data_IF_837144680537
#
_entry.id   IF_837144680537
#
_cell.length_a   1.000
_cell.length_b   1.000
_cell.length_c   1.000
_cell.angle_alpha   90.00
_cell.angle_beta   90.00
_cell.angle_gamma   90.00
#
_symmetry.space_group_name_H-M   'P 1'
#
loop_
_entity.id
_entity.type
_entity.pdbx_description
1 polymer ?
#
# COMPACT_ATOMS: atom_id res chain seq x y z
N UNK A 1 26.15 9.21 7.81
CA UNK A 1 25.71 8.30 8.32
C UNK A 1 24.57 7.74 9.19
N UNK A 2 23.68 6.96 9.05
CA UNK A 2 22.65 6.71 10.24
C UNK A 2 21.52 7.80 10.36
N UNK A 3 20.86 8.05 8.78
CA UNK A 3 19.86 8.67 8.91
C UNK A 3 18.73 7.53 9.00
N UNK A 4 18.10 7.75 9.77
CA UNK A 4 16.48 6.82 10.57
C UNK A 4 14.95 7.45 9.89
N UNK A 5 14.26 6.90 9.23
CA UNK A 5 13.13 7.42 9.03
C UNK A 5 12.19 5.78 9.07
N UNK A 6 10.78 6.77 9.74
CA UNK A 6 9.95 5.67 10.23
C UNK A 6 8.69 6.42 9.17
N UNK A 7 8.37 5.39 8.28
CA UNK A 7 6.93 5.65 8.02
C UNK A 7 5.64 6.08 8.20
N UNK A 8 4.99 6.17 7.61
CA UNK A 8 3.16 6.41 8.31
C UNK A 8 2.45 5.08 8.10
N UNK A 9 1.67 4.95 8.55
CA UNK A 9 0.96 3.70 8.69
C UNK A 9 0.32 3.19 7.83
N UNK A 10 0.23 1.70 7.47
CA UNK A 10 -1.26 1.00 6.16
C UNK A 10 -1.86 0.23 6.72
N UNK A 11 -3.04 -0.36 6.66
CA UNK A 11 -3.72 -1.19 6.95
C UNK A 11 -3.34 -1.78 6.01
N UNK A 12 -3.04 -3.41 5.62
CA UNK A 12 -3.62 -4.10 4.61
C UNK A 12 -4.94 -4.86 4.43
N UNK A 13 -5.35 -4.65 3.29
CA UNK A 13 -6.87 -5.01 3.05
C UNK A 13 -6.53 -6.52 2.19
N UNK A 14 -7.70 -7.17 2.31
CA UNK A 14 -7.73 -8.28 1.24
C UNK A 14 -7.76 -7.92 -0.26
N UNK A 15 -8.36 -6.73 -0.35
CA UNK A 15 -8.92 -6.31 -1.83
C UNK A 15 -7.15 -5.87 -2.44
N UNK A 16 -6.09 -5.39 -1.44
CA UNK A 16 -4.65 -5.35 -2.23
C UNK A 16 -4.11 -6.88 -1.93
N UNK A 17 -4.41 -7.97 -1.50
CA UNK A 17 -4.10 -9.01 -1.18
C UNK A 17 -4.55 -9.43 -2.78
N UNK A 18 -5.75 -9.31 -3.02
CA UNK A 18 -6.59 -10.05 -4.52
C UNK A 18 -5.47 -8.95 -5.28
N UNK A 19 -5.54 -8.18 -5.72
CA UNK A 19 -5.07 -7.33 -6.43
C UNK A 19 -3.14 -7.35 -6.82
N UNK A 20 -2.62 -7.53 -5.53
CA UNK A 20 -1.72 -8.05 -6.16
C UNK A 20 -0.84 -9.56 -5.85
N UNK A 21 -1.75 -10.06 -5.97
CA UNK A 21 -1.58 -11.59 -6.70
C UNK A 21 -1.97 -11.69 -8.26
N UNK A 22 -3.16 -10.78 -8.44
CA UNK A 22 -3.61 -10.56 -9.70
C UNK A 22 -1.98 -10.23 -10.90
N UNK A 23 -1.87 -9.02 -10.06
CA UNK A 23 -0.49 -8.42 -11.04
C UNK A 23 0.99 -9.32 -10.61
N UNK A 24 0.95 -10.33 -9.50
CA UNK A 24 2.17 -11.04 -9.48
C UNK A 24 2.33 -12.90 -10.23
N UNK A 25 0.98 -12.91 -10.65
CA UNK A 25 0.17 -14.40 -10.73
C UNK A 25 0.83 -15.23 -9.23
N UNK A 26 0.46 -14.88 -8.60
CA UNK A 26 0.64 -15.40 -6.90
C UNK A 26 -0.80 -15.49 -6.99
N UNK A 27 -1.57 -16.83 -7.32
CA UNK A 27 -2.25 -17.51 -6.90
C UNK A 27 -2.33 -19.25 -5.71
N UNK A 28 -1.76 -18.66 -5.08
CA UNK A 28 -1.39 -20.05 -4.27
C UNK A 28 -2.69 -19.94 -3.07
N UNK A 29 -3.00 -20.91 -3.12
CA UNK A 29 -3.82 -21.36 -1.80
C UNK A 29 -4.08 -20.02 -0.27
N UNK A 30 -2.25 -20.10 0.17
CA UNK A 30 -1.96 -19.17 0.98
C UNK A 30 -2.56 -18.05 1.27
N UNK A 31 -2.72 -17.57 -0.02
CA UNK A 31 -2.81 -16.24 -0.37
C UNK A 31 -4.18 -15.84 -1.56
N UNK A 32 -5.20 -16.84 -1.94
CA UNK A 32 -6.33 -16.49 -2.50
C UNK A 32 -7.52 -17.45 -1.56
N UNK A 33 -7.08 -18.79 -0.83
CA UNK A 33 -7.80 -19.30 -0.59
C UNK A 33 -8.07 -18.37 0.93
N UNK A 34 -9.59 -18.19 1.04
CA UNK A 34 -10.06 -17.30 2.61
C UNK A 34 -10.99 -18.60 3.34
N UNK A 35 -11.28 -20.18 2.76
CA UNK A 35 -11.67 -20.68 3.18
C UNK A 35 -12.18 -21.08 4.36
N UNK A 36 -12.71 -21.37 5.13
CA UNK A 36 -13.40 -21.04 6.66
C UNK A 36 -12.81 -20.17 7.68
N UNK A 37 -13.27 -18.54 6.85
CA UNK A 37 -13.22 -17.36 8.02
C UNK A 37 -11.84 -16.63 8.77
N UNK A 38 -10.74 -17.55 7.71
CA UNK A 38 -9.38 -16.85 8.03
C UNK A 38 -9.17 -15.39 7.74
N UNK A 39 -8.31 -14.88 8.18
CA UNK A 39 -7.74 -13.55 7.41
C UNK A 39 -6.97 -14.41 6.37
N UNK A 40 -6.99 -13.59 5.08
CA UNK A 40 -6.25 -13.76 4.11
C UNK A 40 -4.43 -13.62 4.29
N UNK A 41 -3.39 -14.24 3.85
CA UNK A 41 -1.92 -13.76 4.18
C UNK A 41 -1.78 -13.27 3.19
N UNK A 42 -1.07 -12.13 3.07
CA UNK A 42 -0.31 -10.93 2.03
C UNK A 42 1.07 -12.05 1.70
N UNK A 43 0.83 -11.84 0.54
CA UNK A 43 2.09 -12.16 -0.30
C UNK A 43 3.42 -11.75 0.48
N UNK A 44 4.69 -12.51 0.93
CA UNK A 44 5.72 -11.52 1.21
C UNK A 44 6.27 -10.53 -0.05
N UNK A 45 6.02 -10.59 -0.84
CA UNK A 45 6.00 -9.75 -1.76
C UNK A 45 5.45 -8.24 -1.80
N UNK A 46 4.28 -8.73 -1.67
CA UNK A 46 3.36 -7.60 -1.16
C UNK A 46 3.69 -6.68 0.12
N UNK A 47 4.53 -7.22 1.03
CA UNK A 47 4.49 -6.33 2.17
C UNK A 47 5.91 -5.49 1.80
N UNK A 48 6.95 -6.61 0.67
CA UNK A 48 8.17 -5.48 0.39
C UNK A 48 7.54 -4.44 -0.62
N UNK A 49 6.83 -4.70 -1.20
CA UNK A 49 6.20 -3.72 -2.33
C UNK A 49 5.37 -2.73 -1.26
N UNK A 50 4.66 -2.47 -0.81
CA UNK A 50 4.25 -1.84 0.55
C UNK A 50 5.42 -0.58 1.35
N UNK A 51 6.12 -1.83 1.84
CA UNK A 51 7.06 -1.24 2.61
C UNK A 51 8.10 0.04 1.49
N UNK A 52 8.40 -0.59 0.22
CA UNK A 52 9.15 0.56 -0.36
C UNK A 52 8.06 1.93 -0.93
N UNK A 53 6.80 1.52 -1.14
CA UNK A 53 5.67 2.42 -1.25
C UNK A 53 5.63 3.36 -0.79
N UNK A 54 5.33 2.84 0.89
CA UNK A 54 5.63 3.39 1.98
C UNK A 54 6.75 4.90 1.77
N UNK A 55 7.95 3.80 1.64
CA UNK A 55 9.23 4.70 2.03
C UNK A 55 9.26 6.20 0.61
N UNK A 56 9.01 5.81 -0.62
CA UNK A 56 8.62 6.58 -1.49
C UNK A 56 8.10 8.19 -1.38
N UNK A 57 7.02 8.19 -0.20
CA UNK A 57 6.41 9.10 0.89
C UNK A 57 6.84 9.59 1.34
N UNK A 58 7.35 9.10 2.19
CA UNK A 58 7.59 9.35 3.74
C UNK A 58 9.11 9.67 4.42
N UNK A 59 10.43 9.29 2.97
CA UNK A 59 11.85 9.24 3.36
C UNK A 59 12.16 10.25 1.83
N UNK A 60 13.58 10.94 2.73
CA UNK A 60 14.01 11.53 1.61
C UNK A 60 14.64 11.31 0.51
N UNK A 61 14.18 9.98 -0.33
CA UNK A 61 14.77 9.16 -1.06
C UNK A 61 15.80 10.37 -2.05
N UNK A 62 16.75 9.32 -2.22
CA UNK A 62 17.98 10.32 -3.43
C UNK A 62 17.31 10.07 -4.94
N UNK A 63 18.07 10.69 -5.94
CA UNK A 63 17.88 10.40 -7.32
C UNK A 63 18.44 8.84 -7.51
N UNK A 64 17.45 7.96 -7.56
CA UNK A 64 17.83 6.66 -7.64
C UNK A 64 18.08 6.15 -9.21
N UNK A 65 19.43 5.63 -9.38
CA UNK A 65 19.41 5.59 -10.92
C UNK A 65 19.22 4.18 -11.17
N UNK A 66 19.72 3.01 -10.23
CA UNK A 66 18.79 1.66 -10.29
C UNK A 66 19.06 1.08 -8.79
N UNK A 67 17.95 0.18 -8.91
CA UNK A 67 18.10 -0.63 -7.65
C UNK A 67 18.93 -2.32 -7.89
N UNK A 68 19.68 -2.27 -7.45
CA UNK A 68 20.64 -2.93 -7.61
C UNK A 68 20.89 -4.31 -6.55
N UNK A 69 19.92 -4.46 -5.33
CA UNK A 69 19.57 -5.74 -4.87
C UNK A 69 19.11 -4.94 -3.52
N UNK A 70 18.06 -6.42 -3.39
CA UNK A 70 17.17 -6.57 -2.12
C UNK A 70 17.21 -7.42 -1.76
N UNK A 71 17.63 -8.15 -0.49
CA UNK A 71 17.45 -9.46 0.70
C UNK A 71 16.57 -8.92 1.08
N UNK A 72 15.39 -10.18 1.23
CA UNK A 72 14.37 -9.82 2.76
C UNK A 72 14.45 -11.24 3.54
N UNK A 73 13.54 -11.31 4.76
CA UNK A 73 13.12 -11.95 5.88
C UNK A 73 12.03 -11.73 6.10
N UNK A 74 11.34 -12.83 6.67
CA UNK A 74 9.42 -12.50 6.75
C UNK A 74 9.30 -13.29 7.87
N UNK A 75 9.94 -13.21 9.08
CA UNK A 75 9.45 -14.03 10.44
C UNK A 75 7.91 -14.12 11.07
N UNK A 76 7.57 -13.06 10.70
CA UNK A 76 6.03 -12.93 10.80
C UNK A 76 4.62 -12.56 9.81
N UNK A 77 4.41 -13.71 9.85
CA UNK A 77 3.16 -13.41 8.41
C UNK A 77 2.15 -12.40 8.87
N UNK A 78 1.67 -11.64 7.68
CA UNK A 78 0.65 -10.05 7.55
C UNK A 78 -0.41 -11.30 7.15
N UNK A 79 -1.59 -10.93 7.83
CA UNK A 79 -2.85 -10.98 7.11
C UNK A 79 -3.84 -10.08 7.28
N UNK A 80 -4.98 -10.06 6.19
CA UNK A 80 -5.75 -8.70 6.01
C UNK A 80 -6.35 -8.17 7.33
N UNK A 81 -6.29 -7.07 7.44
CA UNK A 81 -6.34 -6.01 8.20
C UNK A 81 -5.26 -5.95 9.66
N UNK A 82 -4.01 -6.68 9.14
CA UNK A 82 -2.79 -5.84 9.95
C UNK A 82 -2.61 -4.46 9.41
N UNK A 83 -1.83 -3.45 10.32
CA UNK A 83 -1.71 -1.85 10.35
C UNK A 83 -0.03 -2.55 10.24
N UNK A 84 0.72 -1.99 9.34
CA UNK A 84 2.25 -2.39 9.18
C UNK A 84 2.79 -0.45 9.01
N UNK A 85 4.37 -0.84 9.22
CA UNK A 85 5.36 0.38 9.05
C UNK A 85 6.70 0.28 9.00
N UNK A 86 6.95 1.09 8.02
CA UNK A 86 8.56 0.93 7.82
C UNK A 86 8.92 1.51 8.31
N UNK A 87 10.61 1.24 8.86
CA UNK A 87 11.88 1.77 9.73
C UNK A 87 13.03 1.53 8.43
N UNK A 88 13.52 2.85 8.04
CA UNK A 88 14.45 2.52 7.06
C UNK A 88 15.60 3.11 7.73
N UNK A 89 17.01 2.60 7.66
CA UNK A 89 18.19 3.23 8.33
C UNK A 89 19.11 3.22 7.09
N UNK A 90 19.69 4.29 6.91
CA UNK A 90 20.91 4.24 6.25
C UNK A 90 22.48 3.66 6.86
N UNK A 91 22.36 2.69 6.20
CA UNK A 91 23.30 1.90 6.75
C UNK A 91 24.97 1.84 5.68
N UNK A 92 24.92 1.83 4.60
CA UNK A 92 25.77 2.50 4.34
C UNK A 92 26.32 3.47 2.70
N UNK A 93 27.08 3.80 2.88
CA UNK A 93 27.19 5.11 1.63
C UNK A 93 28.68 4.92 0.85
N UNK A 94 28.56 3.74 -0.38
CA UNK A 94 30.01 4.03 -0.92
C UNK A 94 30.21 5.01 -1.62
N UNK A 95 31.25 5.72 -1.72
CA UNK A 95 31.91 6.49 -2.92
C UNK A 95 31.96 5.97 -4.36
N UNK A 96 31.33 6.59 -5.37
CA UNK A 96 31.70 6.49 -6.78
C UNK A 96 33.18 5.02 -7.09
N UNK A 97 33.49 4.38 -7.58
CA UNK A 97 34.80 3.58 -8.52
C UNK A 97 34.70 4.39 -9.69
N UNK A 98 35.47 5.19 -10.16
CA UNK A 98 36.73 5.05 -11.97
C UNK A 98 35.61 6.30 -11.98
N UNK A 99 35.09 6.98 -11.54
CA UNK A 99 34.93 8.28 -12.43
C UNK A 99 33.20 8.14 -12.41
N UNK A 100 32.24 7.24 -12.19
CA UNK A 100 31.34 7.25 -11.67
C UNK A 100 30.25 8.50 -11.54
N UNK A 101 28.96 8.56 -11.84
CA UNK A 101 28.48 9.46 -11.39
C UNK A 101 27.13 9.38 -10.14
N UNK A 102 27.60 7.78 -10.08
CA UNK A 102 26.50 6.99 -9.22
C UNK A 102 27.14 6.63 -8.13
N UNK A 103 26.84 6.87 -6.74
CA UNK A 103 27.43 6.40 -5.37
C UNK A 103 26.51 5.02 -5.16
N UNK A 104 26.58 4.15 -4.24
CA UNK A 104 26.02 2.90 -3.64
C UNK A 104 25.45 3.60 -2.18
N UNK A 105 24.37 3.33 -2.05
CA UNK A 105 23.60 3.67 -0.81
C UNK A 105 22.57 2.73 -0.36
N UNK A 106 23.15 2.27 0.56
CA UNK A 106 22.47 0.89 1.84
C UNK A 106 21.46 1.00 2.49
N UNK A 107 20.04 0.56 2.48
CA UNK A 107 19.13 0.79 3.71
C UNK A 107 18.98 -0.60 4.09
N UNK A 108 18.84 -0.60 5.37
CA UNK A 108 18.18 -1.94 6.40
C UNK A 108 17.22 -1.10 6.74
N UNK A 109 15.69 -2.56 5.94
CA UNK A 109 14.22 -2.15 6.41
C UNK A 109 14.10 -2.85 7.59
N UNK A 110 13.46 -2.59 8.75
CA UNK A 110 12.63 -3.41 9.51
C UNK A 110 11.14 -2.97 9.23
N UNK A 111 10.42 -3.78 8.68
CA UNK A 111 8.89 -3.43 8.79
C UNK A 111 8.24 -3.70 10.34
N UNK A 112 6.90 -3.16 10.67
CA UNK A 112 6.78 -3.63 11.88
C UNK A 112 5.13 -3.68 11.94
N UNK A 113 4.60 -4.55 12.81
CA UNK A 113 3.18 -4.64 13.06
C UNK A 113 2.96 -3.14 13.63
N UNK A 114 1.47 -3.16 14.12
CA UNK A 114 1.04 -1.97 15.02
C UNK A 114 1.74 -2.51 16.23
N UNK A 115 1.62 -3.74 17.04
CA UNK A 115 1.62 -3.97 18.38
C UNK A 115 3.60 -3.76 18.14
N UNK A 116 4.56 -3.18 17.55
CA UNK A 116 5.52 -2.87 17.29
C UNK A 116 6.56 -4.26 16.61
N UNK A 117 5.63 -5.84 15.97
CA UNK A 117 6.24 -7.02 16.14
C UNK A 117 6.64 -6.72 14.74
N UNK A 118 8.26 -7.25 14.34
CA UNK A 118 8.86 -7.04 13.43
C UNK A 118 8.35 -8.49 12.31
N UNK A 119 7.50 -7.49 11.35
CA UNK A 119 7.17 -9.10 10.25
C UNK A 119 7.67 -9.31 8.66
N UNK A 120 8.65 -7.82 8.43
CA UNK A 120 9.66 -8.61 7.52
C UNK A 120 11.23 -7.62 7.59
N UNK A 121 12.23 -8.55 7.49
CA UNK A 121 13.54 -7.14 7.19
C UNK A 121 14.08 -7.68 6.06
N UNK A 122 14.69 -6.19 5.63
CA UNK A 122 15.09 -6.28 4.11
C UNK A 122 16.59 -5.49 4.40
N UNK A 123 17.18 -5.74 3.50
CA UNK A 123 18.43 -4.66 3.21
C UNK A 123 18.43 -4.45 1.61
N UNK A 124 18.70 -2.99 1.15
CA UNK A 124 18.25 -2.50 0.19
C UNK A 124 19.22 -1.99 -0.46
N UNK A 125 19.58 -2.31 -1.62
CA UNK A 125 20.75 -1.47 -1.94
C UNK A 125 20.86 -1.00 -3.69
N UNK A 126 21.02 0.25 -3.65
CA UNK A 126 20.56 1.12 -4.92
C UNK A 126 21.61 2.22 -5.42
N UNK A 127 21.90 2.41 -6.52
CA UNK A 127 22.76 3.41 -7.25
C UNK A 127 22.20 4.85 -7.44
N UNK A 128 22.64 5.80 -7.00
CA UNK A 128 22.12 7.05 -6.31
C UNK A 128 23.14 8.14 -7.10
N UNK A 129 22.54 8.95 -7.81
CA UNK A 129 22.92 9.86 -8.03
C UNK A 129 23.34 11.06 -6.95
N UNK A 130 24.61 11.76 -7.40
CA UNK A 130 25.07 12.77 -6.36
C UNK A 130 24.30 14.27 -6.28
N UNK A 131 23.71 14.84 -5.45
CA UNK A 131 22.81 16.08 -5.86
C UNK A 131 23.91 16.71 -6.25
N UNK A 132 23.79 17.44 -7.15
CA UNK A 132 24.57 18.63 -7.79
C UNK A 132 24.93 19.64 -6.14
N UNK A 133 26.37 19.63 -6.13
CA UNK A 133 26.46 20.86 -5.36
C UNK A 133 25.49 22.48 -5.74
N UNK A 134 24.75 22.77 -4.48
CA UNK A 134 23.96 24.03 -4.42
C UNK A 134 25.67 25.07 -5.63
N UNK A 135 24.95 25.59 -6.55
CA UNK A 135 25.63 26.45 -7.09
C UNK A 135 25.70 27.84 -6.50
N UNK A 136 26.54 28.19 -5.45
CA UNK A 136 26.98 29.30 -4.56
C UNK A 136 26.89 30.49 -5.86
N UNK A 137 25.39 31.56 -6.31
CA UNK A 137 25.67 32.50 -6.72
C UNK A 137 26.89 33.41 -6.20
N UNK A 138 27.95 33.64 -6.95
CA UNK A 138 28.39 34.58 -6.06
C UNK A 138 27.79 35.73 -6.70
N UNK A 139 27.16 36.72 -5.22
CA UNK A 139 26.61 38.04 -5.75
C UNK A 139 27.85 38.45 -5.82
N UNK A 140 27.45 38.93 -7.31
CA UNK A 140 28.90 39.71 -8.51
C UNK A 140 28.51 41.17 -7.38
N UNK A 141 29.69 41.55 -6.94
CA UNK A 141 29.74 42.61 -6.22
C UNK A 141 29.94 43.50 -7.30
N UNK A 142 29.02 43.77 -8.50
CA UNK A 142 29.39 44.69 -9.00
C UNK A 142 29.57 46.15 -7.67
N UNK A 143 30.82 46.79 -8.00
CA UNK A 143 31.32 48.28 -7.60
C UNK A 143 30.68 48.96 -8.33
N UNK A 144 29.61 49.62 -8.48
CA UNK A 144 29.19 50.92 -9.28
C UNK A 144 28.68 51.94 -7.66
N UNK A 145 30.75 53.00 -8.07
CA UNK A 145 31.10 54.05 -8.01
C UNK A 145 30.18 55.07 -7.80
N UNK A 146 29.19 55.01 -6.39
CA UNK A 146 28.18 56.33 -6.62
C UNK A 146 29.31 57.92 -6.74
N UNK A 147 28.51 58.45 -8.14
CA UNK A 147 29.09 60.11 -7.82
C UNK A 147 28.27 60.68 -7.92
N UNK A 148 28.40 61.50 -6.11
CA UNK A 148 27.78 62.47 -5.62
C UNK A 148 27.11 64.00 -6.21
N UNK A 149 26.29 64.55 -6.51
CA UNK A 149 25.91 65.61 -7.14
C UNK A 149 25.50 66.39 -6.28
N UNK A 150 26.56 67.30 -6.82
CA UNK A 150 26.68 68.95 -5.88
C UNK A 150 25.38 69.67 -5.49
N UNK A 151 25.25 70.38 -4.21
CA UNK A 151 24.40 71.40 -3.76
C UNK A 151 23.84 72.30 -4.71
N UNK A 152 22.72 72.67 -5.54
CA UNK A 152 22.43 73.78 -6.07
C UNK A 152 21.18 73.96 -5.79
N UNK A 153 20.64 75.42 -4.81
CA UNK A 153 19.41 76.24 -4.39
C UNK A 153 18.61 75.97 -5.25
N UNK A 154 17.58 75.87 -5.31
CA UNK A 154 16.31 76.14 -5.91
C UNK A 154 15.07 76.08 -4.86
N UNK A 155 14.26 77.44 -5.08
CA UNK A 155 13.49 78.24 -4.46
C UNK A 155 12.04 77.53 -4.04
N UNK A 156 11.42 77.20 -3.50
CA UNK A 156 9.95 76.53 -3.35
C UNK A 156 9.30 77.66 -4.21
N UNK A 157 8.06 76.95 -5.18
CA UNK A 157 6.34 77.42 -5.18
C UNK A 157 5.72 76.20 -4.61
N UNK A 158 4.74 76.85 -4.50
CA UNK A 158 3.56 75.99 -4.22
C UNK A 158 2.97 75.27 -5.13
N UNK A 159 2.07 74.15 -5.14
CA UNK A 159 0.99 73.84 -5.29
C UNK A 159 0.50 72.66 -6.31
N UNK A 160 -0.39 71.74 -6.33
CA UNK A 160 -0.72 71.16 -7.20
C UNK A 160 -1.06 69.67 -6.97
N UNK A 161 -2.38 69.20 -6.80
CA UNK A 161 -3.03 67.80 -6.25
C UNK A 161 -2.64 66.78 -7.82
N UNK A 162 -2.31 65.75 -7.56
CA UNK A 162 -2.29 64.30 -7.97
C UNK A 162 -2.75 62.99 -7.45
N UNK A 163 -3.78 62.81 -7.07
CA UNK A 163 -3.64 61.39 -6.74
C UNK A 163 -2.77 60.42 -6.64
N UNK A 164 -2.62 59.29 -5.50
CA UNK A 164 -2.06 58.12 -5.44
C UNK A 164 -3.30 57.00 -5.26
N UNK A 165 -3.35 56.10 -7.09
CA UNK A 165 -4.42 55.02 -6.68
C UNK A 165 -3.42 53.97 -5.94
N UNK A 166 -4.15 53.71 -4.61
CA UNK A 166 -3.95 52.66 -4.21
C UNK A 166 -3.95 51.11 -4.37
N UNK A 167 -3.65 49.77 -4.84
CA UNK A 167 -4.22 48.71 -5.62
C UNK A 167 -4.85 48.43 -4.78
N UNK A 168 -5.92 47.77 -4.81
CA UNK A 168 -7.57 47.22 -3.81
C UNK A 168 -6.67 45.97 -3.41
N UNK A 169 -7.02 45.77 -2.12
CA UNK A 169 -6.96 43.80 -1.63
C UNK A 169 -8.05 43.30 -2.58
N UNK A 170 -7.05 41.48 -2.34
CA UNK A 170 -7.29 40.59 -2.92
C UNK A 170 -8.79 40.08 -2.26
N UNK A 171 -9.94 39.67 -2.66
CA UNK A 171 -11.24 38.78 -1.39
C UNK A 171 -10.39 37.41 -1.39
N UNK A 172 -10.73 37.34 0.40
CA UNK A 172 -10.56 35.70 0.42
C UNK A 172 -11.51 34.68 -0.23
N UNK A 173 -11.21 33.51 -0.11
CA UNK A 173 -12.14 32.23 -0.62
C UNK A 173 -13.33 32.23 -0.43
N UNK A 174 -13.76 31.85 -0.77
CA UNK A 174 -15.73 31.46 -0.97
C UNK A 174 -15.69 29.94 -0.19
N UNK A 175 -16.13 30.23 1.11
CA UNK A 175 -16.58 29.80 1.83
C UNK A 175 -17.88 28.20 1.53
N UNK A 176 -17.48 27.31 0.74
CA UNK A 176 -18.66 26.38 0.74
C UNK A 176 -19.85 25.97 1.74
N UNK A 177 -20.85 26.63 1.78
CA UNK A 177 -22.43 26.45 2.29
C UNK A 177 -22.63 24.92 2.92
N UNK A 178 -22.85 24.61 3.50
CA UNK A 178 -23.06 23.51 4.04
C UNK A 178 -24.78 23.38 3.33
N UNK A 179 -25.36 22.62 2.84
CA UNK A 179 -27.02 22.43 2.69
C UNK A 179 -27.58 22.20 3.34
N UNK A 180 -28.71 22.58 3.82
CA UNK A 180 -28.98 21.90 5.26
C UNK A 180 -30.68 20.38 4.55
N UNK A 181 -30.29 19.94 5.66
CA UNK A 181 -31.09 18.82 6.14
C UNK A 181 -32.67 18.63 5.48
N UNK A 182 -33.23 18.38 4.67
CA UNK A 182 -34.33 17.90 3.49
C UNK A 182 -34.94 16.84 4.09
N UNK A 183 -35.97 17.07 5.31
CA UNK A 183 -37.28 16.38 5.62
C UNK A 183 -37.40 15.24 4.90
N UNK A 184 -37.74 13.80 5.92
CA UNK A 184 -38.37 12.67 5.98
C UNK A 184 -39.78 12.70 5.22
N UNK A 185 -39.52 12.26 3.69
CA UNK A 185 -40.75 11.68 3.38
C UNK A 185 -40.91 10.11 3.08
N UNK A 186 -41.80 9.26 4.23
CA UNK A 186 -42.06 8.42 4.53
C UNK A 186 -43.11 7.67 2.96
N UNK A 187 -42.42 6.78 2.00
CA UNK A 187 -42.95 6.29 1.32
C UNK A 187 -43.10 4.62 1.58
N UNK A 188 -44.41 4.49 1.42
CA UNK A 188 -45.60 3.58 1.47
C UNK A 188 -44.80 1.91 0.90
N UNK A 189 -44.60 1.25 1.74
CA UNK A 189 -44.99 -0.24 1.31
C UNK A 189 -46.16 -0.73 0.35
N UNK A 190 -45.91 -1.02 -0.56
CA UNK A 190 -47.02 -1.39 -1.90
C UNK A 190 -47.09 -2.92 -1.33
N UNK A 191 -48.08 -3.64 -0.86
CA UNK A 191 -47.76 -5.14 -0.93
C UNK A 191 -49.50 -5.10 -1.77
N UNK A 192 -49.37 -5.95 -2.42
CA UNK A 192 -50.35 -6.90 -3.39
C UNK A 192 -50.35 -8.48 -3.69
N UNK A 193 -51.18 -8.98 -2.67
CA UNK A 193 -52.76 -9.48 -2.64
C UNK A 193 -52.41 -10.74 -4.55
N UNK A 194 -52.19 -11.64 -4.02
CA UNK A 194 -53.59 -12.41 -3.91
C UNK A 194 -54.64 -13.12 -4.77
N UNK A 195 -54.33 -14.44 -5.05
CA UNK A 195 -55.66 -15.17 -4.25
C UNK A 195 -55.70 -16.84 -4.06
N UNK A 196 -55.65 -17.02 -3.31
CA UNK A 196 -57.76 -17.57 -2.57
C UNK A 196 -57.90 -18.75 -2.56
N UNK A 197 -57.63 -19.16 -1.42
CA UNK A 197 -59.42 -20.34 -0.70
C UNK A 197 -59.42 -20.63 1.00
N UNK A 198 -60.62 -20.12 1.48
CA UNK A 198 -60.90 -20.32 2.61
C UNK A 198 -61.36 -21.43 3.38
N UNK A 199 -61.23 -21.88 4.56
CA UNK A 199 -62.31 -21.90 5.28
C UNK A 199 -61.87 -22.11 6.55
N UNK A 200 -62.88 -21.16 7.64
CA UNK A 200 -63.32 -21.72 8.81
C UNK A 200 -62.62 -23.17 9.71
N UNK A 201 -61.96 -22.24 11.14
CA UNK A 201 -62.09 -22.47 12.48
C UNK A 201 -62.13 -23.77 13.17
N UNK A 202 -60.90 -23.51 14.39
CA UNK A 202 -60.30 -24.34 15.20
C UNK A 202 -60.75 -25.38 16.09
N UNK A 203 -59.67 -25.79 16.27
CA UNK A 203 -59.86 -26.98 18.12
C UNK A 203 -58.31 -27.32 18.15
N UNK A 204 -58.25 -27.30 19.49
CA UNK A 204 -57.37 -27.23 20.36
C UNK A 204 -57.10 -28.62 21.12
N UNK A 205 -55.58 -28.39 21.48
CA UNK A 205 -55.02 -29.56 22.37
C UNK A 205 -54.73 -31.31 21.45
N UNK A 206 -53.51 -31.34 22.15
CA UNK A 206 -52.19 -31.58 23.09
C UNK A 206 -50.80 -32.23 22.59
N UNK A 207 -49.88 -31.95 23.25
CA UNK A 207 -48.25 -31.77 22.74
C UNK A 207 -48.02 -33.64 23.18
N UNK A 208 -47.71 -34.27 21.90
CA UNK A 208 -47.39 -35.24 20.94
C UNK A 208 -45.47 -35.33 20.57
N UNK A 209 -45.05 -36.23 21.90
CA UNK A 209 -43.77 -36.62 21.39
C UNK A 209 -42.93 -35.86 20.19
N UNK A 210 -41.75 -35.75 20.43
CA UNK A 210 -40.45 -35.53 20.04
C UNK A 210 -40.37 -36.65 18.77
N UNK A 211 -40.00 -36.77 17.53
CA UNK A 211 -39.62 -37.67 17.02
C UNK A 211 -37.81 -38.09 17.05
N UNK A 212 -38.04 -39.46 17.73
CA UNK A 212 -36.66 -40.21 17.77
C UNK A 212 -35.60 -40.25 16.67
N UNK A 213 -34.32 -39.11 16.71
CA UNK A 213 -33.18 -39.72 15.34
C UNK A 213 -32.78 -40.94 15.56
N UNK A 214 -32.56 -41.50 14.40
CA UNK A 214 -31.94 -42.57 14.64
C UNK A 214 -30.62 -42.42 14.69
N UNK A 215 -29.39 -43.14 15.53
CA UNK A 215 -27.98 -42.85 15.81
C UNK A 215 -27.44 -43.32 15.22
N UNK A 216 -26.57 -42.62 14.48
CA UNK A 216 -25.43 -42.97 13.52
C UNK A 216 -24.29 -43.72 14.34
N UNK A 217 -23.25 -44.66 13.67
CA UNK A 217 -22.24 -45.24 14.42
C UNK A 217 -21.22 -44.76 14.46
N UNK A 218 -20.08 -45.03 15.12
CA UNK A 218 -19.10 -44.04 15.38
C UNK A 218 -18.17 -45.30 14.83
N UNK A 219 -16.95 -44.16 14.05
CA UNK A 219 -16.06 -44.57 13.62
C UNK A 219 -15.00 -45.63 13.87
N UNK A 220 -15.18 -46.78 14.16
CA UNK A 220 -14.13 -47.91 14.55
C UNK A 220 -12.89 -46.91 14.01
N UNK A 221 -11.67 -47.20 14.68
CA UNK A 221 -10.69 -46.67 15.01
C UNK A 221 -9.77 -48.24 14.39
N UNK A 222 -9.63 -48.08 13.31
CA UNK A 222 -8.17 -49.49 12.29
C UNK A 222 -6.68 -48.67 12.46
N UNK A 223 -6.13 -49.22 13.23
CA UNK A 223 -4.71 -49.27 12.60
C UNK A 223 -4.33 -49.96 11.67
N UNK A 224 -4.23 -50.14 10.63
CA UNK A 224 -3.22 -50.63 9.25
C UNK A 224 -1.91 -50.47 9.12
N UNK A 225 -0.81 -50.52 8.75
CA UNK A 225 0.39 -50.43 8.34
C UNK A 225 0.45 -50.07 6.84
N UNK A 226 0.94 -49.19 7.11
CA UNK A 226 1.32 -49.05 5.22
C UNK A 226 2.10 -50.24 4.44
N UNK A 227 1.39 -50.86 3.28
CA UNK A 227 2.36 -51.79 2.49
C UNK A 227 2.52 -50.67 1.24
N UNK A 228 3.21 -50.51 0.65
CA UNK A 228 3.77 -50.11 -0.50
C UNK A 228 3.08 -51.43 -1.69
N UNK A 229 2.72 -50.56 -2.60
CA UNK A 229 2.57 -51.00 -3.90
C UNK A 229 3.06 -50.62 -4.79
N UNK A 230 3.57 -50.53 -5.87
CA UNK A 230 4.21 -50.11 -7.65
C UNK A 230 3.89 -49.61 -8.00
N UNK A 231 4.07 -48.63 -8.96
CA UNK A 231 4.08 -47.47 -9.44
C UNK A 231 3.97 -47.86 -10.84
N UNK A 232 2.18 -48.07 -11.03
CA UNK A 232 2.33 -48.48 -12.58
C UNK A 232 2.63 -47.09 -13.66
N UNK A 233 3.19 -47.14 -14.61
CA UNK A 233 4.08 -46.29 -15.40
C UNK A 233 2.28 -45.97 -16.38
N UNK A 234 1.35 -45.28 -16.88
CA UNK A 234 0.76 -44.98 -17.39
C UNK A 234 -0.40 -43.83 -17.04
N UNK A 235 0.26 -42.57 -16.67
CA UNK A 235 -0.11 -41.09 -16.63
C UNK A 235 0.80 -40.26 -16.56
N UNK A 236 1.80 -39.84 -17.50
CA UNK A 236 2.44 -38.92 -18.27
C UNK A 236 1.56 -38.05 -18.73
N UNK A 237 1.48 -36.53 -17.30
CA UNK A 237 1.27 -35.14 -17.75
C UNK A 237 1.70 -34.61 -19.14
N UNK A 238 0.66 -34.06 -19.82
CA UNK A 238 0.92 -33.67 -21.09
C UNK A 238 1.70 -32.70 -21.52
N UNK A 239 2.28 -31.97 -20.13
CA UNK A 239 3.35 -30.47 -20.24
C UNK A 239 4.53 -31.58 -19.84
N UNK A 240 5.07 -32.63 -19.37
CA UNK A 240 6.03 -33.69 -19.37
C UNK A 240 6.84 -34.15 -20.80
N UNK A 241 5.58 -34.24 -21.81
CA UNK A 241 6.09 -34.44 -23.55
C UNK A 241 6.36 -33.31 -23.95
N UNK A 242 5.70 -32.40 -23.82
CA UNK A 242 5.98 -31.03 -24.66
C UNK A 242 7.71 -30.52 -23.77
N UNK A 243 8.08 -31.01 -23.13
CA UNK A 243 9.78 -30.46 -22.44
C UNK A 243 10.42 -31.39 -22.67
N UNK A 244 10.22 -32.64 -22.38
CA UNK A 244 10.88 -33.57 -23.45
C UNK A 244 11.38 -33.75 -25.03
N UNK A 245 10.44 -32.88 -25.73
CA UNK A 245 10.44 -32.89 -27.04
C UNK A 245 11.81 -31.29 -27.42
N UNK A 246 11.54 -30.31 -26.59
CA UNK A 246 12.48 -28.73 -26.51
C UNK A 246 13.50 -29.10 -26.20
N UNK A 247 13.80 -30.77 -24.88
CA UNK A 247 15.43 -30.95 -25.09
C UNK A 247 15.75 -31.65 -26.46
N UNK A 248 15.56 -31.89 -27.17
CA UNK A 248 16.06 -32.96 -28.04
C UNK A 248 16.28 -32.55 -29.63
N UNK A 249 16.17 -31.23 -29.33
CA UNK A 249 16.24 -30.74 -31.13
C UNK A 249 17.76 -30.33 -30.97
N UNK A 250 18.81 -30.84 -32.04
CA UNK A 250 20.00 -30.14 -32.37
C UNK A 250 20.36 -28.31 -32.58
#
# INVERSE_FOLDING_TARGET
MGGEWTTRRRTISDSEIALFSAVSGDFSPLSVDASSGSARHAPPGLVAAVAAGLASMDMPIPHVAAWEWASWKFPKPVVAGDTIYARWTLTQKRAPVGGSRTSIAVWRVDVHTADGAICAEGEVGASVFRAAAPVRQQADAGAGAAVAPSRRRRRRPRGGTAEQTQPAPVPPPAVQAERPAGTRRRRRRRTSSGPGNGNGAPTHAEPGAAPMQPALPEPAVRSEPMVASPVSRENANPLSRVMKRLRRSP
#
